data_IF_569008782256
#
_entry.id   IF_569008782256
#
_cell.length_a   1.000
_cell.length_b   1.000
_cell.length_c   1.000
_cell.angle_alpha   90.00
_cell.angle_beta   90.00
_cell.angle_gamma   90.00
#
_symmetry.space_group_name_H-M   'P 1'
#
loop_
_entity.id
_entity.type
_entity.pdbx_description
1 polymer ?
#
# COMPACT_ATOMS: atom_id res chain seq x y z
N UNK A 1 -7.25 -14.54 -17.66
CA UNK A 1 -7.39 -13.79 -16.04
C UNK A 1 -6.32 -13.05 -15.94
N UNK A 2 -6.21 -11.80 -16.03
CA UNK A 2 -5.21 -10.99 -15.51
C UNK A 2 -4.65 -11.36 -14.25
N UNK A 3 -3.59 -11.86 -14.73
CA UNK A 3 -2.01 -11.56 -12.99
C UNK A 3 -2.65 -10.47 -12.16
N UNK A 4 -2.87 -10.91 -11.10
CA UNK A 4 -2.95 -10.11 -9.75
C UNK A 4 -1.12 -8.97 -10.36
N UNK A 5 -1.39 -7.84 -10.26
CA UNK A 5 -0.17 -7.05 -10.18
C UNK A 5 0.62 -7.01 -9.59
N UNK A 6 2.44 -7.41 -9.31
CA UNK A 6 2.86 -7.91 -8.10
C UNK A 6 2.54 -6.11 -7.18
N UNK A 7 2.78 -6.35 -5.86
CA UNK A 7 3.25 -5.01 -4.68
C UNK A 7 4.60 -4.75 -5.34
N UNK A 8 5.31 -5.10 -5.88
CA UNK A 8 6.60 -4.94 -6.24
C UNK A 8 6.89 -4.04 -7.34
N UNK A 9 6.19 -5.07 -8.38
CA UNK A 9 5.92 -3.91 -9.39
C UNK A 9 5.35 -2.71 -9.58
N UNK A 10 4.58 -2.31 -8.54
CA UNK A 10 3.90 -1.19 -8.00
C UNK A 10 5.06 -0.11 -7.69
N UNK A 11 6.03 -0.42 -6.71
CA UNK A 11 6.80 -0.31 -6.22
C UNK A 11 7.48 0.86 -6.42
N UNK A 12 8.11 0.26 -7.74
CA UNK A 12 9.36 0.27 -9.33
C UNK A 12 8.09 1.36 -10.05
N UNK A 13 7.01 1.34 -10.05
CA UNK A 13 6.38 2.08 -10.60
C UNK A 13 5.91 3.85 -10.25
N UNK A 14 5.83 3.34 -8.77
CA UNK A 14 6.00 4.87 -8.37
C UNK A 14 7.43 5.46 -7.95
N UNK A 15 8.42 4.68 -7.83
CA UNK A 15 9.71 5.17 -7.96
C UNK A 15 9.90 5.62 -8.73
N UNK A 16 9.52 5.41 -10.35
CA UNK A 16 9.81 5.44 -11.52
C UNK A 16 9.32 6.98 -11.61
N UNK A 17 8.17 7.41 -11.28
CA UNK A 17 6.85 8.20 -11.30
C UNK A 17 7.13 10.13 -10.44
N UNK A 18 8.28 9.19 -9.14
CA UNK A 18 8.88 10.54 -8.43
C UNK A 18 10.41 10.70 -9.21
N UNK A 19 10.45 9.73 -9.86
CA UNK A 19 12.43 10.20 -10.68
C UNK A 19 12.02 11.35 -11.41
N UNK A 20 10.53 11.15 -12.42
CA UNK A 20 10.73 12.04 -13.11
C UNK A 20 9.99 13.60 -12.64
N UNK A 21 9.21 13.51 -11.80
CA UNK A 21 8.82 14.54 -10.86
C UNK A 21 10.35 15.30 -10.18
N UNK A 22 10.89 14.71 -10.09
CA UNK A 22 12.31 15.43 -9.32
C UNK A 22 12.89 15.97 -10.63
N UNK A 23 13.29 15.31 -11.86
CA UNK A 23 13.44 15.86 -13.22
C UNK A 23 12.87 17.27 -13.57
N UNK A 24 11.14 17.15 -13.29
CA UNK A 24 10.58 18.53 -13.53
C UNK A 24 11.00 19.47 -12.26
N UNK A 25 10.86 19.19 -11.25
CA UNK A 25 11.09 20.51 -10.95
C UNK A 25 12.72 20.95 -11.10
N UNK A 26 13.80 19.99 -11.26
CA UNK A 26 15.00 20.42 -11.37
C UNK A 26 15.20 21.27 -12.89
N UNK A 27 14.30 21.12 -13.46
CA UNK A 27 13.83 21.63 -15.09
C UNK A 27 13.34 22.48 -14.98
N UNK A 28 13.03 23.27 -13.79
CA UNK A 28 12.12 24.89 -13.73
C UNK A 28 10.77 24.24 -14.05
N UNK A 29 10.28 23.26 -14.51
CA UNK A 29 8.49 22.67 -15.34
C UNK A 29 7.83 22.11 -14.09
N UNK A 30 8.21 22.48 -12.54
CA UNK A 30 6.85 21.59 -11.80
C UNK A 30 5.30 21.76 -12.02
N UNK A 31 4.63 20.32 -11.75
CA UNK A 31 3.50 20.62 -12.28
C UNK A 31 2.72 20.07 -10.80
N UNK A 32 2.04 20.80 -10.81
CA UNK A 32 0.78 20.57 -9.28
C UNK A 32 -0.15 19.66 -9.35
N UNK A 33 -0.79 19.29 -10.50
CA UNK A 33 -1.73 17.76 -10.88
C UNK A 33 -0.71 16.83 -11.10
N UNK A 34 0.62 16.83 -11.46
CA UNK A 34 1.21 15.15 -11.64
C UNK A 34 1.82 15.29 -9.91
N UNK A 35 1.96 16.40 -9.21
CA UNK A 35 2.52 15.76 -8.22
C UNK A 35 0.88 15.34 -7.21
N UNK A 36 0.17 15.61 -7.25
CA UNK A 36 -1.07 15.24 -6.49
C UNK A 36 -1.26 14.19 -7.22
N UNK A 37 -2.01 13.62 -8.20
CA UNK A 37 -1.48 12.24 -9.12
C UNK A 37 -0.78 11.31 -8.82
N UNK A 38 0.80 11.60 -8.34
CA UNK A 38 1.60 11.00 -7.47
C UNK A 38 1.32 10.74 -6.26
N UNK A 39 0.81 11.58 -5.27
CA UNK A 39 0.48 11.27 -3.95
C UNK A 39 -0.63 10.19 -4.19
N UNK A 40 -1.84 10.70 -4.65
CA UNK A 40 -3.00 9.88 -4.48
C UNK A 40 -2.42 8.30 -4.91
N UNK A 41 -1.56 8.16 -5.86
CA UNK A 41 -1.07 6.64 -6.16
C UNK A 41 -0.15 5.75 -4.91
N UNK A 42 0.59 6.84 -4.10
CA UNK A 42 1.33 6.54 -2.98
C UNK A 42 0.62 6.04 -2.07
N UNK A 43 -0.60 6.81 -1.80
CA UNK A 43 -1.55 6.97 -0.45
C UNK A 43 -2.38 5.10 -0.76
N UNK A 44 -2.85 4.57 -2.15
CA UNK A 44 -3.15 3.96 -2.35
C UNK A 44 -2.44 2.75 -2.53
N UNK A 45 -1.04 2.26 -2.98
CA UNK A 45 -0.16 1.48 -2.63
C UNK A 45 0.50 1.07 -1.11
N UNK A 46 0.83 2.30 -0.29
CA UNK A 46 0.03 2.28 1.17
C UNK A 46 -1.02 1.54 1.67
N UNK A 47 -2.30 1.93 0.88
CA UNK A 47 -3.33 1.44 1.99
C UNK A 47 -3.48 -0.41 1.69
N UNK A 48 -2.97 -0.46 0.05
CA UNK A 48 -2.91 -1.84 0.04
C UNK A 48 -1.69 -2.68 0.61
N UNK A 49 -0.22 -2.36 1.15
CA UNK A 49 0.59 -2.78 1.92
C UNK A 49 0.27 -3.01 3.44
N UNK A 50 -0.36 -1.73 3.69
CA UNK A 50 -1.15 -2.27 5.38
C UNK A 50 -1.78 -3.36 5.07
N UNK A 51 -3.18 -3.76 4.08
CA UNK A 51 -3.98 -4.53 4.49
C UNK A 51 -2.99 -5.60 4.08
N UNK A 52 -2.26 -6.00 3.20
CA UNK A 52 -1.42 -7.17 3.19
C UNK A 52 -0.29 -7.19 4.04
N UNK A 53 0.20 -6.05 4.93
CA UNK A 53 1.03 -6.95 6.22
C UNK A 53 0.61 -7.08 7.12
N UNK A 54 -1.11 -6.34 7.57
CA UNK A 54 -1.97 -6.93 8.60
C UNK A 54 -2.91 -8.17 8.39
N UNK A 55 -2.56 -8.91 7.31
CA UNK A 55 -2.84 -10.09 7.01
C UNK A 55 -4.19 -10.15 6.81
N UNK A 56 -5.23 -11.28 6.74
CA UNK A 56 -6.73 -11.62 7.18
C UNK A 56 -6.58 -11.28 8.82
N UNK A 57 -7.36 -9.95 8.70
CA UNK A 57 -6.36 -9.26 10.39
C UNK A 57 -6.83 -10.34 11.23
N UNK A 58 -6.05 -10.77 12.05
CA UNK A 58 -5.77 -11.50 13.31
C UNK A 58 -7.04 -10.90 14.21
N UNK A 59 -7.78 -12.05 14.61
CA UNK A 59 -8.52 -11.42 15.80
C UNK A 59 -7.59 -11.06 16.76
N UNK A 60 -8.56 -9.62 17.14
CA UNK A 60 -7.42 -8.92 18.37
C UNK A 60 -7.17 -9.90 19.16
N UNK A 61 -8.15 -10.86 20.07
CA UNK A 61 -7.82 -11.78 20.82
C UNK A 61 -8.09 -13.40 20.43
N UNK A 62 -7.39 -14.26 19.77
CA UNK A 62 -7.99 -15.50 19.79
C UNK A 62 -7.83 -15.94 21.21
N UNK A 63 -8.99 -16.71 21.28
CA UNK A 63 -9.25 -17.79 22.79
C UNK A 63 -7.80 -18.26 23.08
N UNK A 64 -7.27 -18.16 24.34
CA UNK A 64 -6.06 -19.01 24.75
C UNK A 64 -6.45 -20.50 24.64
N UNK A 65 -7.75 -20.54 24.58
CA UNK A 65 -7.84 -21.79 24.42
C UNK A 65 -9.74 -22.41 24.27
N UNK A 66 -10.26 -23.47 23.84
CA UNK A 66 -11.62 -23.91 23.36
C UNK A 66 -11.51 -25.23 25.08
N UNK A 67 -13.00 -24.42 25.88
CA UNK A 67 -12.93 -25.43 27.08
C UNK A 67 -14.97 -25.67 26.93
N UNK A 68 -15.02 -27.31 26.56
CA UNK A 68 -16.09 -27.57 26.47
C UNK A 68 -16.78 -26.97 25.16
N UNK A 69 -18.61 -26.02 25.62
CA UNK A 69 -19.22 -25.32 24.80
C UNK A 69 -18.52 -23.54 24.86
N UNK A 70 -17.84 -23.55 25.52
CA UNK A 70 -17.05 -21.94 25.43
C UNK A 70 -15.59 -21.73 25.22
N UNK A 71 -15.47 -20.48 25.36
CA UNK A 71 -13.71 -20.08 24.83
C UNK A 71 -13.41 -19.36 26.35
N UNK A 72 -12.10 -19.57 27.05
CA UNK A 72 -11.08 -18.96 27.69
C UNK A 72 -10.33 -17.60 26.57
N UNK A 73 -10.63 -16.38 26.87
CA UNK A 73 -9.65 -15.15 26.60
C UNK A 73 -8.76 -14.53 27.64
#
# INVERSE_FOLDING_TARGET
MPQPKSLYDDLVSVSGDLDVLIADMSNGRPSQTRHDGHVDQVEELAARLRKAARGPGRSVNPPLAKVGTGYIW
#
